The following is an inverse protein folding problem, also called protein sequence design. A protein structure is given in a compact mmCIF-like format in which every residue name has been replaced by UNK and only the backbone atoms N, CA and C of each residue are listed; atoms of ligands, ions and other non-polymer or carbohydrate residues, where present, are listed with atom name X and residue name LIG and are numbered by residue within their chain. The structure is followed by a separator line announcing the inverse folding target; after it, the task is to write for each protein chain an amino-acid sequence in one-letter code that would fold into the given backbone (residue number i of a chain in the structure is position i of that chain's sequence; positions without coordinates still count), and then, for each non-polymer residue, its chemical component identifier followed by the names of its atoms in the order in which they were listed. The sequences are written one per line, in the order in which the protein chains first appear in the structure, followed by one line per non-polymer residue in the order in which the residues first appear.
data_IF_002989943555
#
_entry.id   IF_002989943555
#
_cell.length_a   1.000
_cell.length_b   1.000
_cell.length_c   1.000
_cell.angle_alpha   90.00
_cell.angle_beta   90.00
_cell.angle_gamma   90.00
#
_symmetry.space_group_name_H-M   'P 1'
#
loop_
_entity.id
_entity.type
_entity.pdbx_description
1 polymer ?
#
# COMPACT_ATOMS: atom_id res chain seq x y z
N UNK A 1 21.46 -15.41 -20.57
CA UNK A 1 21.45 -13.21 -20.64
C UNK A 1 21.39 -12.85 -19.18
N UNK A 2 22.80 -13.02 -18.39
CA UNK A 2 22.51 -12.60 -17.02
C UNK A 2 21.96 -11.05 -17.00
N UNK A 3 21.03 -11.30 -16.20
CA UNK A 3 20.30 -9.93 -15.34
C UNK A 3 21.69 -8.91 -14.61
N UNK A 4 22.08 -8.62 -14.34
CA UNK A 4 23.28 -8.02 -13.28
C UNK A 4 22.17 -7.27 -12.26
N UNK A 5 21.93 -7.56 -11.26
CA UNK A 5 20.66 -7.31 -10.47
C UNK A 5 21.85 -6.27 -9.58
N UNK A 6 21.81 -5.10 -10.10
CA UNK A 6 22.30 -3.78 -8.84
C UNK A 6 21.71 -4.19 -7.84
N UNK A 7 22.81 -3.58 -6.96
CA UNK A 7 22.19 -3.84 -5.44
C UNK A 7 21.03 -2.68 -5.48
N UNK A 8 19.84 -3.37 -4.82
CA UNK A 8 18.53 -1.97 -4.98
C UNK A 8 19.10 -1.26 -3.80
N UNK A 9 18.25 0.23 -4.04
CA UNK A 9 18.68 1.61 -3.26
C UNK A 9 18.52 1.22 -1.85
N UNK A 10 19.00 1.88 -0.79
CA UNK A 10 18.58 1.79 0.22
C UNK A 10 17.18 2.48 0.66
N UNK A 11 16.72 1.86 1.65
CA UNK A 11 15.03 2.49 2.13
C UNK A 11 15.54 4.45 2.22
N UNK A 12 14.22 5.04 2.08
CA UNK A 12 14.48 6.36 2.31
C UNK A 12 14.35 7.00 3.45
N UNK A 13 15.57 7.76 4.41
CA UNK A 13 15.55 8.52 5.56
C UNK A 13 14.41 8.39 6.04
N UNK A 14 14.15 7.87 7.57
CA UNK A 14 12.79 8.21 8.08
C UNK A 14 11.82 7.25 8.27
N UNK A 15 11.94 6.19 7.69
CA UNK A 15 11.17 4.68 7.50
C UNK A 15 11.21 4.38 8.41
N UNK A 16 10.18 3.30 9.46
CA UNK A 16 10.73 2.51 10.22
C UNK A 16 10.67 1.10 9.89
N UNK A 17 10.07 -0.17 11.02
CA UNK A 17 10.21 -1.44 10.85
C UNK A 17 9.52 -1.87 9.73
N UNK A 18 8.39 -1.51 9.65
CA UNK A 18 7.22 -1.94 8.31
C UNK A 18 7.51 -1.57 6.97
N UNK A 19 8.03 0.01 7.23
CA UNK A 19 8.03 0.75 5.83
C UNK A 19 9.69 0.30 4.80
N UNK A 20 10.65 0.13 6.07
CA UNK A 20 11.97 -0.51 5.46
C UNK A 20 11.54 -1.93 5.10
N UNK A 21 10.98 -2.84 5.57
CA UNK A 21 10.97 -3.96 5.38
C UNK A 21 9.90 -4.20 4.15
N UNK A 22 8.50 -3.34 3.47
CA UNK A 22 8.34 -3.75 2.45
C UNK A 22 9.07 -2.87 1.71
N UNK A 23 9.64 -2.11 1.37
CA UNK A 23 10.63 -1.01 0.60
C UNK A 23 11.80 -2.47 -0.02
N UNK A 24 12.18 -2.92 0.98
CA UNK A 24 13.17 -3.80 0.96
C UNK A 24 12.63 -5.43 0.11
N UNK A 25 11.28 -5.90 0.02
CA UNK A 25 10.93 -7.12 -0.25
C UNK A 25 10.05 -6.46 -1.44
N UNK A 26 9.80 -5.10 -1.87
CA UNK A 26 9.91 -5.09 -3.32
C UNK A 26 10.74 -4.97 -4.35
N UNK A 27 11.61 -4.57 -4.00
CA UNK A 27 12.95 -3.96 -4.48
C UNK A 27 14.29 -5.04 -4.31
N UNK A 28 13.82 -6.33 -3.97
CA UNK A 28 14.62 -7.75 -4.05
C UNK A 28 14.10 -8.03 -5.67
N UNK A 29 12.23 -8.49 -5.65
CA UNK A 29 11.54 -8.85 -6.90
C UNK A 29 11.48 -7.99 -7.64
N UNK A 30 11.59 -6.94 -7.76
CA UNK A 30 10.80 -5.81 -8.49
C UNK A 30 11.81 -4.64 -9.12
N UNK A 31 11.99 -4.69 -10.77
CA UNK A 31 12.62 -3.47 -10.54
C UNK A 31 11.53 -2.01 -11.11
N UNK A 32 11.19 -0.69 -10.34
CA UNK A 32 10.76 0.05 -10.12
C UNK A 32 11.09 1.43 -11.35
N UNK A 33 9.97 1.77 -12.03
CA UNK A 33 10.11 3.24 -12.60
C UNK A 33 10.40 3.93 -11.98
N UNK A 34 10.73 5.44 -11.99
CA UNK A 34 10.44 6.41 -10.93
C UNK A 34 9.13 6.74 -10.32
N UNK A 35 8.03 6.65 -10.90
CA UNK A 35 6.48 7.17 -10.90
C UNK A 35 6.17 6.07 -9.84
N UNK A 36 6.60 4.41 -10.19
CA UNK A 36 6.35 3.02 -8.93
C UNK A 36 7.20 3.33 -7.79
N UNK A 37 8.33 4.06 -7.85
CA UNK A 37 8.94 3.80 -6.72
C UNK A 37 8.43 5.21 -5.75
N UNK A 38 7.46 6.48 -6.37
CA UNK A 38 7.09 7.26 -5.51
C UNK A 38 6.02 6.50 -4.74
N UNK A 39 5.18 5.82 -5.75
CA UNK A 39 4.34 5.15 -4.69
C UNK A 39 4.36 4.15 -3.91
N UNK A 40 5.65 3.62 -4.30
CA UNK A 40 6.07 2.62 -3.40
C UNK A 40 6.99 3.37 -1.83
N UNK A 41 7.16 4.27 -2.25
CA UNK A 41 7.99 5.23 -0.90
C UNK A 41 6.58 5.44 -0.32
N UNK A 42 5.52 6.16 -0.54
CA UNK A 42 4.46 6.56 0.26
C UNK A 42 3.57 5.85 0.77
N UNK A 43 3.21 4.06 0.04
CA UNK A 43 3.10 2.66 0.46
C UNK A 43 4.11 2.50 1.87
N UNK A 44 5.23 2.49 1.68
CA UNK A 44 6.20 2.80 3.37
C UNK A 44 5.82 3.40 4.07
N UNK A 45 5.64 4.58 3.66
CA UNK A 45 5.22 5.55 5.15
C UNK A 45 3.80 5.57 5.72
N UNK A 46 2.93 5.28 5.04
CA UNK A 46 1.60 4.66 5.58
C UNK A 46 1.67 3.52 6.25
N UNK A 47 2.60 2.85 5.38
CA UNK A 47 2.53 1.03 6.30
C UNK A 47 3.29 1.62 7.84
N UNK A 48 4.12 2.29 7.86
CA UNK A 48 4.48 2.66 9.43
C UNK A 48 3.79 3.90 10.22
N UNK A 49 3.43 4.59 9.51
CA UNK A 49 1.72 4.96 9.91
C UNK A 49 0.86 4.27 10.61
N UNK A 50 0.30 3.03 10.20
CA UNK A 50 -0.59 2.28 10.61
C UNK A 50 0.14 1.92 11.71
N UNK A 51 0.98 1.12 11.62
CA UNK A 51 2.05 0.24 13.06
C UNK A 51 2.16 1.41 13.81
N UNK A 52 2.11 2.50 13.78
CA UNK A 52 2.31 3.57 15.09
C UNK A 52 0.57 3.92 15.35
N UNK A 53 -0.16 3.75 14.68
CA UNK A 53 -1.83 4.11 15.18
C UNK A 53 -2.16 2.77 15.60
N UNK A 54 -1.37 1.44 14.86
CA UNK A 54 -2.09 0.25 15.73
C UNK A 54 -1.83 0.21 17.36
N UNK A 55 -0.46 0.49 17.61
CA UNK A 55 0.23 0.59 19.30
C UNK A 55 -0.20 1.52 19.57
N UNK A 56 -0.81 2.94 19.48
CA UNK A 56 -1.49 3.62 20.31
C UNK A 56 -3.20 2.88 20.56
N UNK A 57 -3.67 2.77 19.57
CA UNK A 57 -5.17 1.92 19.79
C UNK A 57 -5.00 0.57 21.29
N UNK A 58 -3.62 -0.52 20.79
CA UNK A 58 -3.41 -1.47 21.79
C UNK A 58 -3.03 -0.74 22.46
N UNK A 59 -2.53 0.48 23.02
CA UNK A 59 -2.04 0.83 24.11
C UNK A 59 -3.70 1.53 24.61
N UNK A 60 -4.21 2.39 24.35
CA UNK A 60 -5.13 3.30 25.17
C UNK A 60 -6.63 2.58 24.79
N UNK A 61 -6.91 1.48 23.61
CA UNK A 61 -7.94 0.89 23.67
C UNK A 61 -9.21 1.65 22.43
N UNK A 62 -9.98 1.13 22.05
CA UNK A 62 -11.05 1.52 20.54
C UNK A 62 -12.57 2.66 21.38
N UNK A 63 -12.23 2.30 22.58
CA UNK A 63 -12.92 3.52 23.40
C UNK A 63 -12.19 4.64 24.50
N UNK A 64 -12.12 5.68 24.43
CA UNK A 64 -11.68 7.19 25.42
C UNK A 64 -12.95 7.18 25.91
N UNK A 65 -11.92 8.12 27.40
CA UNK A 65 -12.72 8.87 28.19
C UNK A 65 -12.93 10.24 28.04
N UNK A 66 -13.80 10.62 27.80
CA UNK A 66 -13.83 12.22 27.76
C UNK A 66 -14.94 12.75 28.75
N UNK A 67 -14.37 14.37 28.56
CA UNK A 67 -15.40 15.29 29.41
C UNK A 67 -16.86 15.07 29.48
N UNK A 68 -17.27 14.69 28.31
CA UNK A 68 -18.71 14.16 27.92
C UNK A 68 -18.52 12.98 27.49
N UNK A 69 -18.55 11.87 28.58
CA UNK A 69 -17.86 10.80 28.42
C UNK A 69 -17.35 9.72 27.75
N UNK A 70 -17.97 8.57 27.32
CA UNK A 70 -16.81 7.60 26.11
C UNK A 70 -16.97 7.43 24.90
N UNK A 71 -16.15 7.90 24.37
CA UNK A 71 -15.86 8.17 23.03
C UNK A 71 -15.10 7.27 22.08
N UNK A 72 -15.74 6.81 20.54
CA UNK A 72 -14.34 6.42 20.08
C UNK A 72 -13.07 7.08 19.99
N UNK A 73 -11.81 6.07 20.24
CA UNK A 73 -10.80 6.42 19.84
C UNK A 73 -10.62 7.52 18.71
N UNK A 74 -9.81 8.46 18.32
CA UNK A 74 -9.33 9.42 17.04
C UNK A 74 -8.66 8.34 16.12
N UNK A 75 -7.70 7.85 16.67
CA UNK A 75 -6.52 6.59 16.02
C UNK A 75 -7.68 5.60 15.71
N UNK A 76 -8.64 4.78 16.24
CA UNK A 76 -9.77 4.31 15.62
C UNK A 76 -9.97 4.45 14.10
N UNK A 77 -10.58 5.89 13.92
CA UNK A 77 -11.27 6.15 12.98
C UNK A 77 -9.77 6.55 12.01
N UNK A 78 -8.86 6.78 12.48
CA UNK A 78 -7.68 7.32 11.36
C UNK A 78 -7.27 6.04 10.90
N UNK A 79 -7.12 5.00 11.35
CA UNK A 79 -6.26 3.77 11.17
C UNK A 79 -6.89 3.35 9.76
N UNK A 80 -8.25 3.10 9.58
CA UNK A 80 -9.06 2.50 8.99
C UNK A 80 -8.78 3.64 7.39
N UNK A 81 -8.87 4.92 7.71
CA UNK A 81 -8.48 5.30 6.66
C UNK A 81 -6.92 5.02 6.47
N UNK A 82 -6.39 5.13 6.34
CA UNK A 82 -4.89 4.70 6.11
C UNK A 82 -4.50 3.34 5.64
N UNK A 83 -5.25 2.27 6.75
CA UNK A 83 -5.41 1.32 5.97
C UNK A 83 -6.50 1.37 4.36
N UNK A 84 -6.84 1.91 3.97
CA UNK A 84 -7.66 1.79 2.54
C UNK A 84 -7.06 2.80 1.93
N UNK A 85 -5.83 3.92 2.58
CA UNK A 85 -4.87 4.82 1.58
C UNK A 85 -3.76 3.40 0.98
N UNK A 86 -3.17 2.56 2.30
CA UNK A 86 -2.58 1.84 1.73
C UNK A 86 -3.17 0.48 0.82
N UNK A 87 -4.18 0.28 0.83
CA UNK A 87 -4.37 -0.59 0.08
C UNK A 87 -4.55 -0.30 -1.42
N UNK A 88 -5.14 1.00 -1.52
CA UNK A 88 -4.80 1.93 -2.79
C UNK A 88 -3.55 1.81 -3.51
N UNK A 89 -2.68 2.49 -2.83
CA UNK A 89 -1.06 2.70 -3.02
C UNK A 89 -0.58 1.25 -3.49
N UNK A 90 -0.90 0.26 -2.67
CA UNK A 90 -0.49 -1.38 -3.48
C UNK A 90 -1.16 -1.75 -4.89
N UNK A 91 -2.38 -0.98 -4.61
CA UNK A 91 -3.20 -1.42 -5.99
C UNK A 91 -2.48 -0.72 -6.95
N UNK A 92 -1.98 0.56 -6.81
CA UNK A 92 -1.39 1.16 -7.82
C UNK A 92 -0.20 0.81 -8.49
N UNK A 93 0.64 0.51 -7.68
CA UNK A 93 2.13 0.26 -7.72
C UNK A 93 1.90 -1.73 -8.60
N UNK A 94 0.92 -1.95 -9.04
CA UNK A 94 0.60 -2.73 -10.03
C UNK A 94 1.31 -4.32 -9.35
N UNK A 95 1.82 -4.73 -8.67
CA UNK A 95 3.11 -5.47 -8.74
C UNK A 95 2.06 -7.01 -8.80
N UNK A 96 2.66 -7.60 -9.70
CA UNK A 96 1.81 -9.43 -9.58
C UNK A 96 2.11 -9.44 -8.56
N UNK A 97 1.01 -10.76 -8.38
CA UNK A 97 1.23 -11.36 -6.85
C UNK A 97 1.66 -12.55 -7.59
N UNK A 98 2.43 -13.37 -7.04
CA UNK A 98 2.79 -14.42 -7.64
C UNK A 98 1.94 -15.76 -7.62
N UNK A 99 1.52 -16.49 -8.65
CA UNK A 99 2.12 -17.01 -9.06
C UNK A 99 2.00 -17.16 -10.91
N UNK A 100 3.22 -17.99 -11.89
CA UNK A 100 3.44 -18.05 -12.89
C UNK A 100 1.87 -18.80 -13.65
N UNK A 101 1.19 -17.95 -14.33
CA UNK A 101 1.55 -18.30 -15.92
C UNK A 101 0.68 -17.24 -16.97
N UNK A 102 1.55 -16.57 -17.58
CA UNK A 102 1.49 -15.63 -18.61
C UNK A 102 0.37 -14.64 -18.76
N UNK A 103 -0.47 -14.58 -17.69
CA UNK A 103 -1.42 -13.57 -17.67
C UNK A 103 -1.13 -12.72 -16.57
N UNK A 104 -0.53 -11.29 -17.34
CA UNK A 104 -0.28 -10.03 -16.86
C UNK A 104 -1.64 -9.61 -16.28
N UNK A 105 -1.90 -8.89 -15.18
CA UNK A 105 -3.17 -9.21 -14.39
C UNK A 105 -3.86 -8.50 -14.99
N UNK A 106 -4.86 -8.18 -16.25
CA UNK A 106 -5.64 -7.63 -17.03
C UNK A 106 -6.98 -6.96 -15.77
N UNK A 107 -6.54 -5.87 -15.23
CA UNK A 107 -7.24 -5.42 -14.54
C UNK A 107 -8.40 -4.26 -15.46
N UNK A 108 -9.21 -4.66 -15.72
CA UNK A 108 -10.38 -4.12 -16.61
C UNK A 108 -10.16 -2.67 -16.23
N UNK A 109 -9.74 -2.18 -16.73
CA UNK A 109 -9.83 0.09 -17.29
C UNK A 109 -11.32 -0.28 -17.09
N UNK A 110 -11.82 0.50 -15.79
CA UNK A 110 -13.40 1.09 -15.84
C UNK A 110 -14.71 0.58 -16.72
N UNK A 111 -15.29 -0.31 -16.43
CA UNK A 111 -16.86 -0.88 -16.80
C UNK A 111 -16.52 -0.48 -18.11
N UNK A 112 -16.61 -1.46 -19.12
CA UNK A 112 -16.66 -1.34 -20.44
C UNK A 112 -17.82 -0.25 -21.03
N UNK A 113 -17.66 1.12 -21.59
CA UNK A 113 -18.87 1.54 -22.08
C UNK A 113 -17.90 1.82 -23.57
N UNK A 114 -18.20 1.02 -24.24
CA UNK A 114 -18.45 0.93 -25.68
C UNK A 114 -18.67 -0.69 -25.95
N UNK A 115 -19.77 -0.77 -26.95
CA UNK A 115 -20.05 -2.01 -27.39
C UNK A 115 -21.85 -2.25 -28.10
N UNK A 116 -22.15 -1.10 -28.17
CA UNK A 116 -23.70 -1.13 -28.96
C UNK A 116 -23.71 -1.11 -30.76
N UNK A 117 -23.10 -1.87 -30.94
CA UNK A 117 -23.63 -2.24 -32.46
C UNK A 117 -24.73 -2.85 -32.38
N UNK A 118 -25.72 -2.30 -32.41
CA UNK A 118 -27.18 -2.52 -32.86
C UNK A 118 -27.06 -2.83 -34.80
N UNK A 119 -26.86 -3.70 -35.06
CA UNK A 119 -27.15 -4.39 -36.25
C UNK A 119 -28.67 -4.56 -36.38
N UNK A 120 -29.34 -3.59 -37.26
CA UNK A 120 -30.59 -3.72 -37.80
C UNK A 120 -30.82 -3.45 -38.83
#
# INVERSE_FOLDING_TARGET
MATNKTKPPDPPKGLQASGRALWRAVLRDYELDEHETVILREACRTADLCDTLQAQIDQDGIMGETSQGPRVNPCAAEIRQQRVTFARLLTALRIPQGEADGRAQVRGTVRGVYGITGVA
#
